data_IF_235880786385
#
_entry.id   IF_235880786385
#
_cell.length_a   1.000
_cell.length_b   1.000
_cell.length_c   1.000
_cell.angle_alpha   90.00
_cell.angle_beta   90.00
_cell.angle_gamma   90.00
#
_symmetry.space_group_name_H-M   'P 1'
#
loop_
_entity.id
_entity.type
_entity.pdbx_description
1 polymer ?
#
# COMPACT_ATOMS: atom_id res chain seq x y z
N UNK A 1 -4.55 0.18 -14.56
CA UNK A 1 -3.55 0.38 -13.79
C UNK A 1 -3.14 -1.48 -13.30
N UNK A 2 -4.06 -1.73 -13.04
CA UNK A 2 -4.62 -3.19 -13.25
C UNK A 2 -4.65 -3.96 -14.16
N UNK A 3 -4.41 -4.94 -14.82
CA UNK A 3 -3.30 -5.61 -14.56
C UNK A 3 -2.13 -6.11 -14.85
N UNK A 4 -1.65 -4.53 -15.84
CA UNK A 4 -0.76 -4.67 -16.72
C UNK A 4 0.67 -4.37 -16.07
N UNK A 5 0.61 -3.44 -14.82
CA UNK A 5 1.24 -3.17 -14.11
C UNK A 5 1.80 -4.33 -12.75
N UNK A 6 0.99 -4.83 -12.82
CA UNK A 6 0.87 -6.10 -11.87
C UNK A 6 1.93 -7.35 -12.05
N UNK A 7 1.49 -7.48 -13.24
CA UNK A 7 1.98 -8.56 -14.31
C UNK A 7 3.58 -8.43 -14.82
N UNK A 8 3.67 -7.22 -14.84
CA UNK A 8 5.05 -6.67 -14.90
C UNK A 8 5.73 -6.80 -13.08
N UNK A 9 5.74 -6.76 -12.37
CA UNK A 9 6.07 -6.81 -10.89
C UNK A 9 6.58 -7.87 -10.60
N UNK A 10 5.37 -8.93 -10.64
CA UNK A 10 5.47 -10.12 -10.95
C UNK A 10 6.79 -11.17 -11.82
N UNK A 11 6.77 -10.66 -13.17
CA UNK A 11 7.22 -11.24 -14.18
C UNK A 11 9.16 -10.51 -14.06
N UNK A 12 9.20 -9.86 -13.17
CA UNK A 12 10.57 -8.69 -13.31
C UNK A 12 11.03 -8.31 -12.17
N UNK A 13 10.11 -7.87 -10.61
CA UNK A 13 10.38 -7.47 -9.67
C UNK A 13 10.10 -7.90 -8.30
N UNK A 14 10.78 -7.32 -7.58
CA UNK A 14 10.26 -8.07 -5.75
C UNK A 14 9.70 -7.29 -5.25
N UNK A 15 8.54 -7.23 -5.98
CA UNK A 15 7.11 -6.36 -4.98
C UNK A 15 6.19 -5.45 -5.88
N UNK A 16 6.37 -5.18 -5.72
CA UNK A 16 4.52 -3.84 -5.84
C UNK A 16 4.23 -2.88 -5.55
N UNK A 17 3.90 -1.82 -6.35
CA UNK A 17 3.40 0.00 -5.22
C UNK A 17 2.24 0.36 -6.42
N UNK A 18 0.88 -0.30 -5.84
CA UNK A 18 0.07 0.85 -6.68
C UNK A 18 -0.39 2.02 -6.04
N UNK A 19 -1.15 3.09 -6.35
CA UNK A 19 -1.85 3.78 -5.91
C UNK A 19 -2.95 3.59 -5.34
N UNK A 20 -3.72 4.11 -4.25
CA UNK A 20 -4.58 3.56 -3.22
C UNK A 20 -6.43 4.13 -4.26
N UNK A 21 -5.77 5.11 -4.89
CA UNK A 21 -6.78 5.51 -5.10
C UNK A 21 -7.18 4.95 -6.68
N UNK A 22 -6.32 4.62 -7.39
CA UNK A 22 -6.59 3.62 -8.78
C UNK A 22 -6.73 2.15 -8.14
N UNK A 23 -7.14 1.89 -7.00
CA UNK A 23 -7.45 0.60 -6.61
C UNK A 23 -8.85 0.60 -6.27
N UNK A 24 -9.41 1.41 -5.57
CA UNK A 24 -10.81 1.83 -4.98
C UNK A 24 -11.67 1.64 -5.41
N UNK A 25 -11.75 2.01 -6.71
CA UNK A 25 -12.76 1.50 -8.24
C UNK A 25 -13.28 -0.04 -7.70
N UNK A 26 -12.02 -0.94 -7.65
CA UNK A 26 -12.40 -2.04 -8.37
C UNK A 26 -12.33 -2.82 -6.79
N UNK A 27 -12.23 -2.05 -5.60
CA UNK A 27 -11.75 -2.95 -4.11
C UNK A 27 -10.27 -3.30 -3.84
N UNK A 28 -9.63 -2.73 -2.94
CA UNK A 28 -8.21 -2.57 -2.60
C UNK A 28 -7.61 -4.05 -2.57
N UNK A 29 -8.44 -4.50 -1.47
CA UNK A 29 -8.27 -6.02 -1.12
C UNK A 29 -8.98 -7.02 -2.16
N UNK A 30 -9.83 -7.12 -2.92
CA UNK A 30 -9.86 -7.87 -4.25
C UNK A 30 -8.80 -7.57 -5.19
N UNK A 31 -8.41 -6.39 -5.52
CA UNK A 31 -7.02 -6.62 -6.48
C UNK A 31 -5.67 -6.85 -5.63
N UNK A 32 -5.71 -6.74 -4.41
CA UNK A 32 -4.32 -7.33 -3.55
C UNK A 32 -4.40 -8.89 -3.87
N UNK A 33 -5.63 -9.65 -3.39
CA UNK A 33 -5.65 -10.94 -3.07
C UNK A 33 -5.73 -11.79 -5.19
N UNK A 34 -6.31 -10.84 -6.10
CA UNK A 34 -5.78 -11.47 -7.21
C UNK A 34 -4.45 -11.27 -8.12
N UNK A 35 -3.40 -10.12 -7.22
CA UNK A 35 -2.12 -9.88 -7.39
C UNK A 35 -1.50 -11.23 -6.88
N UNK A 36 -1.76 -11.72 -5.70
CA UNK A 36 -1.40 -13.01 -5.06
C UNK A 36 -1.45 -14.38 -5.98
N UNK A 37 -2.89 -14.27 -6.43
CA UNK A 37 -3.22 -15.13 -7.37
C UNK A 37 -2.10 -14.98 -8.69
N UNK A 38 -1.94 -14.25 -9.27
CA UNK A 38 -1.21 -13.95 -10.21
C UNK A 38 -0.02 -14.39 -10.25
N UNK A 39 0.20 -14.21 -9.36
CA UNK A 39 2.13 -14.41 -8.65
C UNK A 39 2.01 -15.95 -8.40
N UNK A 40 1.25 -16.73 -7.76
CA UNK A 40 1.25 -18.02 -7.34
C UNK A 40 1.26 -18.82 -9.17
N UNK A 41 0.35 -18.41 -10.05
CA UNK A 41 0.18 -18.68 -11.35
C UNK A 41 1.22 -18.85 -12.18
N UNK A 42 2.14 -17.50 -11.62
CA UNK A 42 3.35 -17.74 -12.10
C UNK A 42 4.40 -18.30 -11.99
N UNK A 43 4.46 -19.45 -11.38
CA UNK A 43 5.51 -19.72 -9.98
C UNK A 43 6.17 -18.92 -8.87
N UNK A 44 5.68 -17.66 -9.24
CA UNK A 44 6.44 -17.16 -7.61
C UNK A 44 5.74 -17.23 -6.30
N UNK A 45 6.48 -17.33 -5.44
CA UNK A 45 5.74 -17.34 -3.80
C UNK A 45 5.75 -15.80 -3.66
N UNK A 46 4.05 -15.42 -3.34
CA UNK A 46 3.66 -14.01 -3.26
C UNK A 46 4.53 -13.45 -1.83
N UNK A 47 4.79 -14.37 -0.60
CA UNK A 47 5.68 -13.65 0.20
C UNK A 47 6.57 -12.94 -0.16
N UNK A 48 7.25 -13.27 -1.57
CA UNK A 48 8.50 -12.52 -1.88
C UNK A 48 8.35 -11.61 -3.04
N UNK A 49 7.16 -11.06 -2.53
CA UNK A 49 6.31 -9.90 -3.47
C UNK A 49 5.44 -9.07 -2.86
N UNK A 50 6.21 -8.06 -1.65
CA UNK A 50 5.80 -7.15 -1.13
C UNK A 50 5.43 -6.58 -1.26
N UNK A 51 4.11 -5.96 -1.01
CA UNK A 51 2.72 -4.88 -1.48
C UNK A 51 3.02 -3.36 -0.55
N UNK A 52 3.55 -2.32 -1.33
CA UNK A 52 3.24 -1.19 -0.90
C UNK A 52 2.60 -0.27 -1.12
N UNK A 53 1.40 -0.02 -0.90
CA UNK A 53 0.14 1.15 -1.11
C UNK A 53 0.90 2.64 -0.70
N UNK A 54 0.94 3.33 -2.10
CA UNK A 54 1.04 4.93 -2.37
C UNK A 54 -0.31 5.61 -2.29
N UNK A 55 -0.36 6.92 -1.30
CA UNK A 55 -1.26 7.70 -1.12
C UNK A 55 -2.42 7.41 -0.51
N UNK A 56 -2.32 6.99 0.81
CA UNK A 56 -3.24 6.79 1.41
C UNK A 56 -3.55 7.64 2.80
N UNK A 57 -4.89 7.95 2.92
CA UNK A 57 -5.69 8.99 3.81
C UNK A 57 -4.81 8.11 5.42
N UNK A 58 -4.69 9.51 5.75
CA UNK A 58 -4.57 9.60 7.47
C UNK A 58 -5.38 8.95 8.50
N UNK A 59 -6.25 8.10 7.99
CA UNK A 59 -7.37 7.27 8.68
C UNK A 59 -7.09 5.33 9.18
N UNK A 60 -7.30 5.58 10.61
CA UNK A 60 -6.63 4.57 11.38
C UNK A 60 -7.27 2.74 10.92
N UNK A 61 -8.81 3.00 10.41
CA UNK A 61 -9.53 2.48 9.88
C UNK A 61 -9.09 1.79 8.62
N UNK A 62 -8.63 2.60 7.93
CA UNK A 62 -7.89 2.42 6.41
C UNK A 62 -6.59 1.65 6.73
N UNK A 63 -6.05 2.06 7.51
CA UNK A 63 -4.29 1.35 7.98
C UNK A 63 -4.51 0.36 8.16
N UNK A 64 -5.53 0.44 9.33
CA UNK A 64 -5.77 -1.25 9.67
C UNK A 64 -6.16 -2.60 9.02
N UNK A 65 -7.00 -1.72 8.04
CA UNK A 65 -7.55 -2.46 6.21
C UNK A 65 -6.60 -2.87 5.89
N UNK A 66 -5.57 -2.19 5.68
CA UNK A 66 -4.33 -1.90 4.97
C UNK A 66 -3.81 -3.43 5.50
N UNK A 67 -3.04 -3.75 6.34
CA UNK A 67 -2.51 -4.37 7.41
C UNK A 67 -3.28 -5.69 7.19
N UNK A 68 -4.47 -5.64 7.48
CA UNK A 68 -5.60 -7.14 7.67
C UNK A 68 -5.48 -7.88 6.33
N UNK A 69 -5.36 -7.10 5.25
CA UNK A 69 -5.36 -7.44 3.73
C UNK A 69 -3.72 -7.51 3.27
N UNK A 70 -3.22 -7.38 4.04
CA UNK A 70 -1.42 -7.72 3.95
C UNK A 70 -0.59 -6.81 2.96
N UNK A 71 -0.74 -5.80 3.50
CA UNK A 71 0.03 -4.75 2.30
C UNK A 71 1.36 -4.32 3.62
N UNK A 72 2.04 -4.74 2.88
CA UNK A 72 3.51 -4.54 4.04
C UNK A 72 4.11 -3.20 4.22
N UNK A 73 3.38 -2.25 3.64
CA UNK A 73 4.02 -0.73 3.85
C UNK A 73 3.27 0.45 2.98
N UNK A 74 2.89 1.39 4.36
CA UNK A 74 2.61 2.56 3.30
C UNK A 74 2.92 3.48 3.02
N UNK A 75 2.91 4.58 2.12
CA UNK A 75 3.85 5.70 2.21
C UNK A 75 2.61 6.58 1.30
N UNK A 76 2.78 7.61 2.92
CA UNK A 76 1.62 8.94 2.81
C UNK A 76 2.65 10.02 1.60
N UNK A 77 2.09 10.94 1.27
CA UNK A 77 2.62 12.37 0.84
C UNK A 77 2.41 13.47 1.82
N UNK A 78 3.18 14.50 1.46
CA UNK A 78 3.42 15.70 2.39
C UNK A 78 3.41 16.43 1.40
N UNK A 79 2.15 17.83 1.52
CA UNK A 79 2.45 19.20 0.85
C UNK A 79 3.80 19.57 0.66
N UNK A 80 4.03 20.20 -0.45
CA UNK A 80 5.14 21.01 -0.84
C UNK A 80 5.10 22.27 -0.06
N UNK A 81 5.33 22.21 1.03
CA UNK A 81 5.51 22.97 2.43
C UNK A 81 6.42 23.27 3.53
N UNK A 82 6.71 24.39 3.95
CA UNK A 82 7.88 24.51 5.08
C UNK A 82 7.58 23.49 6.06
N UNK A 83 8.63 23.47 7.16
CA UNK A 83 8.65 22.91 8.29
C UNK A 83 7.29 23.21 9.53
N UNK A 84 6.94 24.33 9.61
CA UNK A 84 6.06 24.75 10.31
C UNK A 84 4.57 24.27 9.93
N UNK A 85 4.25 24.00 8.66
CA UNK A 85 3.39 23.33 8.71
C UNK A 85 3.07 21.79 8.63
N UNK A 86 4.62 21.23 8.09
CA UNK A 86 4.77 19.62 8.02
C UNK A 86 4.94 18.90 8.97
N UNK A 87 5.31 19.85 10.08
CA UNK A 87 5.46 18.90 11.62
C UNK A 87 4.33 18.78 12.24
N UNK A 88 3.06 18.86 11.98
CA UNK A 88 2.28 18.77 12.83
C UNK A 88 1.60 17.72 11.49
N UNK A 89 1.81 17.79 10.65
CA UNK A 89 1.30 16.38 9.26
C UNK A 89 2.45 14.78 9.99
N UNK A 90 3.63 14.93 10.08
CA UNK A 90 4.77 14.38 10.90
C UNK A 90 4.11 13.61 12.28
N UNK A 91 4.08 14.82 12.84
CA UNK A 91 3.02 14.04 14.19
C UNK A 91 1.82 13.17 14.21
N UNK A 92 0.93 13.64 13.37
CA UNK A 92 -0.20 12.95 12.72
C UNK A 92 0.19 11.27 12.18
N UNK A 93 1.18 11.61 11.75
CA UNK A 93 1.81 10.16 11.07
C UNK A 93 2.01 9.25 12.30
N UNK A 94 3.19 9.93 12.98
CA UNK A 94 3.93 9.65 14.23
C UNK A 94 2.79 8.98 15.11
N UNK A 95 1.46 9.73 15.69
CA UNK A 95 0.59 9.16 16.33
C UNK A 95 -0.30 7.57 15.38
N UNK A 96 -0.52 8.11 14.82
CA UNK A 96 -1.36 6.92 13.72
C UNK A 96 -0.28 5.58 14.11
N UNK A 97 0.59 5.55 13.27
CA UNK A 97 2.05 4.80 13.54
C UNK A 97 1.99 3.89 15.11
N UNK A 98 2.00 4.68 15.94
CA UNK A 98 1.81 4.16 17.70
C UNK A 98 0.66 3.05 17.57
N UNK A 99 -0.48 3.84 17.08
CA UNK A 99 -1.70 2.74 17.26
C UNK A 99 -1.63 1.92 16.48
N UNK A 100 -1.40 1.93 15.51
CA UNK A 100 -0.92 0.21 14.52
C UNK A 100 0.30 -0.56 15.30
N UNK A 101 1.25 -0.24 15.95
CA UNK A 101 1.86 -0.99 16.72
C UNK A 101 1.64 -1.44 18.32
N UNK A 102 0.50 -0.74 18.59
CA UNK A 102 -0.11 -1.15 20.08
C UNK A 102 -1.38 -1.83 20.07
#
# INVERSE_FOLDING_TARGET
>A
AFPYAARRAIRYGDGWIPRADRLERDGVGVLIEKFRDMARDAGRDPATLPITIFRVPDEIERLRFCEQIGVDRVVFSLPAEKADKLMPIIDRWSALKRQLEG
#
